data_IF_982825724325
#
_entry.id   IF_982825724325
#
_cell.length_a   1.000
_cell.length_b   1.000
_cell.length_c   1.000
_cell.angle_alpha   90.00
_cell.angle_beta   90.00
_cell.angle_gamma   90.00
#
_symmetry.space_group_name_H-M   'P 1'
#
loop_
_entity.id
_entity.type
_entity.pdbx_description
1 polymer ?
#
# COMPACT_ATOMS: atom_id res chain seq x y z
N UNK A 1 4.92 -28.24 -10.06
CA UNK A 1 4.20 -27.95 -8.39
C UNK A 1 4.71 -26.61 -7.84
N UNK A 2 3.87 -25.97 -8.01
CA UNK A 2 2.96 -24.88 -6.63
C UNK A 2 1.60 -24.23 -7.02
N UNK A 3 0.95 -24.84 -7.70
CA UNK A 3 -0.50 -24.45 -7.80
C UNK A 3 -1.01 -24.28 -6.18
N UNK A 4 -0.82 -23.69 -5.85
CA UNK A 4 -0.82 -23.03 -4.23
C UNK A 4 -1.80 -22.06 -4.11
N UNK A 5 -3.26 -22.92 -4.14
CA UNK A 5 -4.69 -22.74 -4.74
C UNK A 5 -4.65 -20.94 -3.83
N UNK A 6 -5.60 -20.52 -4.69
CA UNK A 6 -6.71 -19.44 -4.02
C UNK A 6 -7.18 -19.36 -3.06
N UNK A 7 -6.92 -20.17 -2.02
CA UNK A 7 -7.57 -20.01 -1.10
C UNK A 7 -6.92 -18.35 -0.07
N UNK A 8 -7.97 -17.77 -0.22
CA UNK A 8 -7.86 -16.26 0.64
C UNK A 8 -7.65 -16.79 2.08
N UNK A 9 -5.86 -16.48 2.30
CA UNK A 9 -5.87 -16.80 4.08
C UNK A 9 -6.10 -15.69 4.47
N UNK A 10 -7.62 -16.16 5.15
CA UNK A 10 -7.85 -15.18 6.53
C UNK A 10 -6.77 -15.84 7.66
N UNK A 11 -6.09 -14.55 7.75
CA UNK A 11 -5.17 -14.67 9.30
C UNK A 11 -5.44 -14.09 10.59
N UNK A 12 -4.76 -14.40 11.55
CA UNK A 12 -5.47 -13.86 12.99
C UNK A 12 -4.00 -12.76 13.00
N UNK A 13 -4.60 -12.16 14.24
CA UNK A 13 -3.16 -11.04 14.62
C UNK A 13 -1.65 -11.30 14.88
N UNK A 14 -1.91 -12.76 15.21
CA UNK A 14 -0.26 -13.39 15.73
C UNK A 14 -0.25 -13.93 14.44
N UNK A 15 -0.85 -15.07 13.83
CA UNK A 15 0.00 -15.57 12.47
C UNK A 15 0.16 -14.42 11.64
N UNK A 16 -0.72 -13.10 11.01
CA UNK A 16 0.10 -12.22 10.41
C UNK A 16 1.09 -11.23 10.61
N UNK A 17 1.66 -11.36 12.09
CA UNK A 17 2.87 -10.32 12.79
C UNK A 17 3.89 -11.72 12.73
N UNK A 18 3.86 -12.99 12.55
CA UNK A 18 4.98 -14.02 12.50
C UNK A 18 5.15 -13.95 10.99
N UNK A 19 4.35 -13.81 10.05
CA UNK A 19 4.14 -13.36 8.55
C UNK A 19 4.84 -12.56 8.31
N UNK A 20 5.01 -11.58 8.36
CA UNK A 20 5.40 -9.80 8.51
C UNK A 20 6.79 -9.84 9.36
N UNK A 21 7.43 -10.88 10.03
CA UNK A 21 7.99 -10.64 11.12
C UNK A 21 8.20 -9.04 11.75
N UNK A 22 7.22 -8.77 12.46
CA UNK A 22 6.50 -7.86 12.90
C UNK A 22 6.21 -8.34 14.37
N UNK A 23 5.73 -7.17 15.38
CA UNK A 23 5.12 -7.67 16.76
C UNK A 23 3.90 -7.91 16.26
N UNK A 24 3.00 -8.19 17.21
CA UNK A 24 1.31 -8.32 17.61
C UNK A 24 1.06 -6.85 17.92
N UNK A 25 1.81 -6.18 18.27
CA UNK A 25 1.63 -4.54 18.78
C UNK A 25 1.55 -3.38 17.60
N UNK A 26 2.36 -4.40 16.19
CA UNK A 26 2.34 -3.21 15.49
C UNK A 26 1.49 -3.62 14.61
N UNK A 27 0.89 -4.67 14.50
CA UNK A 27 -0.46 -5.07 13.65
C UNK A 27 -1.57 -4.39 13.83
N UNK A 28 -1.59 -4.31 15.13
CA UNK A 28 -2.81 -3.84 15.73
C UNK A 28 -2.80 -1.75 15.88
N UNK A 29 -1.42 -1.43 15.88
CA UNK A 29 -1.30 -0.35 15.17
C UNK A 29 -1.47 0.09 14.03
N UNK A 30 -1.06 -0.94 13.04
CA UNK A 30 -1.41 -0.34 11.91
C UNK A 30 -2.76 -0.49 11.71
N UNK A 31 -3.83 -1.40 11.84
CA UNK A 31 -4.92 -1.35 11.59
C UNK A 31 -5.90 -0.25 12.69
N UNK A 32 -4.98 0.20 13.45
CA UNK A 32 -5.76 1.89 14.36
C UNK A 32 -5.85 2.53 13.23
N UNK A 33 -4.53 2.85 12.80
CA UNK A 33 -4.35 3.88 11.92
C UNK A 33 -4.52 3.63 10.18
N UNK A 34 -5.48 2.73 9.93
CA UNK A 34 -6.02 2.47 8.64
C UNK A 34 -5.21 2.21 7.71
N UNK A 35 -4.29 1.22 7.96
CA UNK A 35 -2.77 1.37 6.86
C UNK A 35 -2.79 -0.70 6.21
N UNK A 36 -3.73 -1.33 7.08
CA UNK A 36 -3.91 -2.48 6.86
C UNK A 36 -5.68 -2.60 6.87
N UNK A 37 -6.05 -3.09 6.11
CA UNK A 37 -7.24 -3.62 5.67
C UNK A 37 -7.95 -4.90 6.69
N UNK A 38 -8.71 -4.82 7.71
CA UNK A 38 -8.98 -5.74 8.27
C UNK A 38 -10.29 -6.20 8.17
N UNK A 39 -10.93 -7.31 8.47
CA UNK A 39 -12.03 -7.89 8.06
C UNK A 39 -12.77 -8.18 9.65
N UNK A 40 -13.79 -7.69 10.05
CA UNK A 40 -14.57 -7.95 11.81
C UNK A 40 -15.87 -8.63 11.43
N UNK A 41 -15.18 -10.30 11.57
CA UNK A 41 -16.29 -11.34 11.25
C UNK A 41 -17.41 -11.03 12.84
N UNK A 42 -17.04 -10.34 13.38
CA UNK A 42 -18.14 -10.01 14.97
C UNK A 42 -17.89 -9.05 15.58
N UNK A 43 -18.01 -8.78 16.57
CA UNK A 43 -17.90 -7.37 17.60
C UNK A 43 -16.36 -7.91 18.11
N UNK A 44 -15.75 -9.17 18.17
CA UNK A 44 -14.52 -9.02 18.61
C UNK A 44 -13.76 -10.13 18.46
N UNK A 45 -13.85 -10.91 16.64
CA UNK A 45 -13.47 -11.35 15.75
C UNK A 45 -13.39 -10.73 14.67
N UNK A 46 -11.67 -10.70 14.56
CA UNK A 46 -10.74 -9.82 13.80
C UNK A 46 -10.14 -10.76 12.62
N UNK A 47 -10.14 -10.62 11.53
CA UNK A 47 -9.27 -11.22 10.52
C UNK A 47 -8.73 -10.49 9.68
N UNK A 48 -7.59 -11.28 8.94
CA UNK A 48 -6.42 -10.00 8.10
C UNK A 48 -6.37 -11.32 7.01
N UNK A 49 -6.72 -10.87 5.67
CA UNK A 49 -6.72 -11.02 4.37
C UNK A 49 -5.19 -10.66 4.05
N UNK A 50 -4.06 -11.68 4.05
CA UNK A 50 -2.85 -11.77 3.68
C UNK A 50 -2.76 -10.95 1.84
N UNK A 51 -3.17 -10.97 1.48
CA UNK A 51 -3.15 -10.01 -0.01
C UNK A 51 -3.56 -9.10 -0.34
N UNK A 52 -4.53 -8.84 0.49
CA UNK A 52 -5.00 -7.06 0.56
C UNK A 52 -4.11 -6.24 1.47
N UNK A 53 -3.60 -7.23 2.82
CA UNK A 53 -2.54 -6.76 3.67
C UNK A 53 -1.22 -6.13 2.91
N UNK A 54 -0.58 -7.05 2.28
CA UNK A 54 0.41 -6.93 1.27
C UNK A 54 -0.37 -5.79 0.35
N UNK A 55 -0.88 -5.52 -0.15
CA UNK A 55 -1.41 -4.80 -1.47
C UNK A 55 -1.57 -3.26 -0.39
N UNK A 56 -2.15 -3.36 0.28
CA UNK A 56 -2.51 -1.93 1.44
C UNK A 56 -0.98 -1.13 1.95
N UNK A 57 -0.32 -2.16 2.30
CA UNK A 57 1.19 -2.04 2.88
C UNK A 57 2.14 -1.27 1.53
N UNK A 58 2.08 -1.67 0.15
CA UNK A 58 2.57 -0.56 -0.88
C UNK A 58 3.84 -1.97 -0.93
N UNK A 59 3.74 -2.85 -1.10
CA UNK A 59 4.74 -4.16 -1.59
C UNK A 59 4.82 -4.26 -2.66
N UNK A 60 4.05 -3.42 -3.93
CA UNK A 60 3.51 -3.08 -4.86
C UNK A 60 2.46 -2.51 -5.60
N UNK A 61 2.19 -1.07 -5.02
CA UNK A 61 1.28 -0.65 -5.68
C UNK A 61 2.14 1.17 -5.31
N UNK A 62 2.34 2.01 -6.30
CA UNK A 62 2.73 3.23 -6.07
C UNK A 62 1.34 3.74 -4.77
N UNK A 63 1.51 4.50 -4.68
CA UNK A 63 0.82 5.41 -3.23
C UNK A 63 -0.28 6.43 -4.40
N UNK A 64 -1.65 5.69 -4.48
CA UNK A 64 -2.62 6.70 -5.46
C UNK A 64 -3.76 6.80 -4.06
N UNK A 65 -2.78 7.73 -3.62
CA UNK A 65 -4.29 8.83 -3.06
C UNK A 65 -5.29 9.35 -3.97
N UNK A 66 -6.33 9.17 -3.37
CA UNK A 66 -7.99 9.02 -4.23
C UNK A 66 -7.87 10.55 -4.14
N UNK A 67 -8.72 11.58 -5.18
CA UNK A 67 -8.87 12.78 -4.71
C UNK A 67 -7.92 13.91 -4.83
N UNK A 68 -7.49 14.34 -5.97
CA UNK A 68 -7.42 16.06 -6.39
C UNK A 68 -7.47 16.04 -7.84
N UNK A 69 -8.75 16.77 -8.36
CA UNK A 69 -9.30 17.34 -9.35
C UNK A 69 -8.61 18.69 -9.95
N UNK A 70 -7.64 18.63 -10.65
CA UNK A 70 -7.24 19.82 -10.59
C UNK A 70 -5.94 19.43 -12.30
N UNK A 71 -7.22 20.06 -12.73
CA UNK A 71 -6.38 20.99 -14.38
C UNK A 71 -5.19 20.67 -14.62
N UNK A 72 -5.52 19.83 -16.19
CA UNK A 72 -4.54 19.59 -17.24
C UNK A 72 -4.48 21.42 -17.86
N UNK A 73 -3.44 21.61 -17.40
CA UNK A 73 -2.84 23.56 -17.95
C UNK A 73 -1.49 22.72 -17.60
N UNK A 74 -0.90 22.12 -19.12
CA UNK A 74 0.71 22.05 -19.74
C UNK A 74 1.35 23.14 -19.33
N UNK A 75 2.18 23.43 -18.64
CA UNK A 75 3.12 24.34 -18.68
C UNK A 75 4.15 23.53 -17.75
N UNK A 76 4.73 22.49 -17.50
CA UNK A 76 5.92 21.99 -17.29
C UNK A 76 6.85 21.98 -18.29
N UNK A 77 7.85 23.36 -18.13
CA UNK A 77 9.02 23.15 -19.15
C UNK A 77 10.18 21.78 -19.22
N UNK A 78 10.12 21.67 -20.37
CA UNK A 78 10.89 20.43 -20.54
C UNK A 78 12.34 20.85 -20.39
N UNK A 79 13.03 19.71 -19.89
CA UNK A 79 14.53 19.82 -19.17
C UNK A 79 15.65 20.38 -20.55
N UNK A 80 14.91 20.14 -21.66
CA UNK A 80 15.87 20.85 -22.91
C UNK A 80 15.55 22.44 -22.65
N UNK A 81 14.54 22.78 -22.46
CA UNK A 81 14.65 24.67 -22.59
C UNK A 81 15.43 25.16 -21.41
N UNK A 82 15.35 24.61 -20.70
CA UNK A 82 16.78 25.03 -19.42
C UNK A 82 18.29 25.04 -19.66
N UNK A 83 18.62 23.97 -21.02
CA UNK A 83 19.98 23.36 -21.25
C UNK A 83 20.63 24.78 -22.51
N UNK A 84 19.42 24.82 -23.39
CA UNK A 84 19.34 25.90 -24.54
C UNK A 84 20.20 27.16 -24.03
N UNK A 85 19.79 27.70 -22.89
CA UNK A 85 20.05 28.85 -22.62
C UNK A 85 21.85 29.00 -22.15
N UNK A 86 22.82 27.96 -22.11
CA UNK A 86 23.55 28.02 -21.62
C UNK A 86 25.23 28.18 -22.76
N UNK A 87 24.10 28.18 -24.02
CA UNK A 87 25.32 27.74 -24.81
C UNK A 87 25.27 28.84 -25.92
N UNK A 88 26.34 30.23 -25.18
CA UNK A 88 26.58 31.37 -26.15
C UNK A 88 28.32 31.71 -25.06
N UNK A 89 28.76 31.20 -25.61
CA UNK A 89 30.39 32.07 -25.84
C UNK A 89 31.30 30.60 -26.39
#
# INVERSE_FOLDING_TARGET
MKEADKRTEFLTARQLAEILQVSESTVHRLRRRGRIPAIMLTSRLIRFNLNDVKAALGLGAKRSTPHHQQDEHSDQLSFDDVFAGFSEE
#
